data_IF_828046380679
#
_entry.id   IF_828046380679
#
_cell.length_a   1.000
_cell.length_b   1.000
_cell.length_c   1.000
_cell.angle_alpha   90.00
_cell.angle_beta   90.00
_cell.angle_gamma   90.00
#
_symmetry.space_group_name_H-M   'P 1'
#
loop_
_entity.id
_entity.type
_entity.pdbx_description
1 polymer ?
#
# COMPACT_ATOMS: atom_id res chain seq x y z
N UNK A 1 -11.46 -2.42 8.68
CA UNK A 1 -11.16 -0.87 8.37
C UNK A 1 -10.23 -0.35 7.82
N UNK A 2 -8.75 -1.21 8.78
CA UNK A 2 -7.21 -1.32 8.20
C UNK A 2 -6.87 -1.10 6.38
N UNK A 3 -7.52 -2.19 5.86
CA UNK A 3 -7.68 -2.66 4.51
C UNK A 3 -8.59 -1.31 3.52
N UNK A 4 -8.95 -0.83 4.01
CA UNK A 4 -9.98 0.60 3.09
C UNK A 4 -9.70 1.82 3.56
N UNK A 5 -8.81 1.71 4.59
CA UNK A 5 -7.68 3.22 4.92
C UNK A 5 -7.00 3.09 3.79
N UNK A 6 -6.14 2.05 4.54
CA UNK A 6 -4.77 1.57 3.26
C UNK A 6 -5.24 1.78 1.54
N UNK A 7 -5.81 1.06 1.13
CA UNK A 7 -6.47 1.21 0.14
C UNK A 7 -6.69 2.32 -0.70
N UNK A 8 -7.74 3.72 0.31
CA UNK A 8 -8.38 5.15 0.01
C UNK A 8 -6.82 5.72 -0.25
N UNK A 9 -6.06 5.90 0.59
CA UNK A 9 -4.76 6.61 1.10
C UNK A 9 -3.51 6.06 0.14
N UNK A 10 -3.66 4.84 -0.29
CA UNK A 10 -2.54 4.69 -1.70
C UNK A 10 -3.06 5.23 -2.71
N UNK A 11 -4.21 5.38 -3.71
CA UNK A 11 -4.71 5.90 -4.66
C UNK A 11 -4.46 7.67 -4.14
N UNK A 12 -5.19 7.78 -3.19
CA UNK A 12 -5.15 9.69 -2.82
C UNK A 12 -3.23 9.74 -2.96
N UNK A 13 -2.83 9.23 -2.63
CA UNK A 13 -1.31 9.85 -2.49
C UNK A 13 -0.81 9.91 -4.04
N UNK A 14 -0.88 8.41 -4.85
CA UNK A 14 -0.99 8.57 -6.14
C UNK A 14 -1.41 9.53 -6.84
N UNK A 15 -2.69 9.51 -6.36
CA UNK A 15 -3.25 11.06 -7.86
C UNK A 15 -2.69 12.42 -7.41
N UNK A 16 -2.32 12.35 -6.03
CA UNK A 16 -1.16 14.01 -6.16
C UNK A 16 0.27 13.96 -6.64
N UNK A 17 0.55 12.66 -6.42
CA UNK A 17 2.30 12.63 -6.78
C UNK A 17 2.11 12.53 -8.25
N UNK A 18 1.24 12.18 -9.06
CA UNK A 18 1.51 12.09 -10.53
C UNK A 18 0.68 13.16 -10.75
N UNK A 19 -0.14 14.26 -10.07
CA UNK A 19 -0.88 16.00 -10.59
C UNK A 19 0.42 16.77 -10.01
N UNK A 20 1.24 16.69 -9.05
CA UNK A 20 2.65 17.42 -8.93
C UNK A 20 3.66 17.41 -10.03
N UNK A 21 3.83 15.97 -9.94
CA UNK A 21 5.59 15.47 -10.92
C UNK A 21 5.19 15.10 -12.10
N UNK A 22 3.93 14.45 -12.63
CA UNK A 22 4.11 13.92 -14.08
C UNK A 22 4.34 12.55 -14.14
N UNK A 23 5.65 12.33 -12.38
CA UNK A 23 6.39 10.59 -12.95
C UNK A 23 5.46 9.80 -12.07
N UNK A 24 5.23 8.86 -13.04
CA UNK A 24 4.67 7.33 -12.59
C UNK A 24 5.75 6.98 -11.57
N UNK A 25 7.11 7.12 -11.33
CA UNK A 25 7.56 6.42 -9.58
C UNK A 25 7.60 7.62 -8.77
N UNK A 26 7.33 8.44 -9.02
CA UNK A 26 7.00 9.45 -7.70
C UNK A 26 5.27 9.01 -7.31
N UNK A 27 4.74 9.26 -7.87
CA UNK A 27 3.30 8.56 -8.15
C UNK A 27 3.41 7.41 -6.80
N UNK A 28 3.82 6.32 -7.69
CA UNK A 28 4.06 5.03 -6.94
C UNK A 28 4.47 5.41 -5.63
N UNK A 29 5.34 6.25 -5.61
CA UNK A 29 6.41 6.29 -3.74
C UNK A 29 5.51 7.23 -3.23
N UNK A 30 4.95 7.72 -3.60
CA UNK A 30 4.34 8.79 -2.72
C UNK A 30 2.68 8.33 -2.27
N UNK A 31 2.26 7.76 -3.22
CA UNK A 31 1.39 6.31 -2.56
C UNK A 31 1.47 5.49 -1.34
N UNK A 32 2.61 4.77 -1.89
CA UNK A 32 2.86 3.98 -0.92
C UNK A 32 3.32 4.49 0.74
N UNK A 33 4.16 5.56 0.18
CA UNK A 33 4.25 6.25 1.73
C UNK A 33 3.12 6.56 1.98
N UNK A 34 2.19 7.35 1.64
CA UNK A 34 0.72 7.92 2.41
C UNK A 34 0.16 6.67 3.20
N UNK A 35 -0.13 5.88 2.19
CA UNK A 35 -0.73 4.99 3.12
C UNK A 35 0.08 4.02 3.87
N UNK A 36 1.25 3.99 4.24
CA UNK A 36 2.25 3.18 5.26
C UNK A 36 2.19 3.91 6.59
N UNK A 37 2.85 4.97 6.34
CA UNK A 37 3.21 6.21 7.17
C UNK A 37 1.40 6.41 8.37
N UNK A 38 0.49 6.46 7.27
CA UNK A 38 -0.72 6.80 7.95
C UNK A 38 -1.12 5.40 8.76
N UNK A 39 -0.98 3.97 8.83
CA UNK A 39 -0.95 3.08 9.15
C UNK A 39 0.07 2.33 9.89
N UNK A 40 1.49 3.05 9.99
CA UNK A 40 2.72 3.11 11.44
C UNK A 40 2.28 3.97 12.12
N UNK A 41 1.70 5.37 11.67
CA UNK A 41 1.12 6.48 13.22
C UNK A 41 -0.04 6.00 13.80
N UNK A 42 -0.74 5.56 13.38
CA UNK A 42 -2.10 5.32 13.86
C UNK A 42 -1.90 4.02 14.74
N UNK A 43 -0.97 3.36 14.71
CA UNK A 43 -0.37 2.03 15.07
C UNK A 43 0.25 2.33 16.72
N UNK A 44 1.28 2.83 15.81
CA UNK A 44 2.23 3.96 17.02
C UNK A 44 1.20 4.59 18.13
N UNK A 45 0.76 5.40 17.91
CA UNK A 45 -0.13 6.23 18.18
C UNK A 45 -1.42 5.32 19.42
N UNK A 46 -1.90 4.25 19.20
CA UNK A 46 -2.54 3.33 19.77
C UNK A 46 -1.53 3.09 20.72
N UNK A 47 -0.26 2.56 21.05
CA UNK A 47 0.25 1.84 21.56
C UNK A 47 0.22 -0.01 21.25
N UNK A 48 -0.61 0.06 20.49
CA UNK A 48 -0.83 -1.69 20.00
C UNK A 48 0.71 -1.58 18.63
N UNK A 49 1.23 -2.78 19.28
CA UNK A 49 2.51 -3.34 18.14
C UNK A 49 2.07 -3.11 16.95
N UNK A 50 2.83 -2.21 15.97
CA UNK A 50 1.73 -1.87 14.69
C UNK A 50 1.91 -3.28 13.58
N UNK A 51 0.96 -4.19 13.89
CA UNK A 51 0.61 -5.38 12.79
C UNK A 51 2.28 -6.30 12.94
N UNK A 52 2.75 -6.84 13.94
CA UNK A 52 3.54 -7.46 14.49
C UNK A 52 3.70 -8.47 13.34
N UNK A 53 3.29 -8.77 12.24
CA UNK A 53 3.95 -10.11 11.81
C UNK A 53 4.11 -10.28 10.54
N UNK A 54 3.63 -8.92 9.42
CA UNK A 54 3.89 -9.02 8.16
C UNK A 54 3.76 -7.30 7.26
N UNK A 55 4.81 -6.81 7.64
CA UNK A 55 5.48 -5.67 6.86
C UNK A 55 5.21 -5.82 5.48
N UNK A 56 5.38 -6.96 5.07
CA UNK A 56 6.17 -7.44 3.52
C UNK A 56 4.36 -7.31 3.05
N UNK A 57 3.10 -7.62 3.55
CA UNK A 57 1.70 -7.43 2.65
C UNK A 57 1.30 -6.13 2.83
N UNK A 58 1.51 -5.35 3.98
CA UNK A 58 1.03 -3.99 3.91
C UNK A 58 2.03 -2.98 2.95
N UNK A 59 3.14 -3.46 2.68
CA UNK A 59 3.77 -2.59 1.42
C UNK A 59 3.30 -3.08 0.24
N UNK A 60 2.91 -4.39 -0.13
CA UNK A 60 3.03 -5.08 -0.87
C UNK A 60 1.34 -4.66 -1.39
N UNK A 61 0.40 -4.14 -0.53
CA UNK A 61 -1.15 -4.26 -1.05
C UNK A 61 -0.96 -2.41 -1.49
N UNK A 62 -0.03 -1.88 -0.81
CA UNK A 62 0.16 -0.25 -1.08
C UNK A 62 0.54 0.00 -2.91
N UNK A 63 1.61 -0.81 -2.76
CA UNK A 63 2.35 -1.00 -4.17
C UNK A 63 1.70 -1.41 -4.95
N UNK A 64 0.54 -2.08 -4.44
CA UNK A 64 -0.18 -2.88 -5.90
C UNK A 64 -1.58 -1.89 -5.93
N UNK A 65 -1.95 -1.05 -5.54
CA UNK A 65 -2.99 0.12 -5.36
C UNK A 65 -2.31 1.14 -6.44
N UNK A 66 -1.23 1.70 -6.05
CA UNK A 66 -0.11 2.86 -6.26
C UNK A 66 -0.18 2.47 -7.86
N UNK A 67 0.47 1.43 -8.51
CA UNK A 67 1.01 0.94 -9.42
C UNK A 67 0.12 0.60 -10.13
N UNK A 68 -1.13 0.15 -10.01
CA UNK A 68 -2.51 -0.10 -10.44
C UNK A 68 -3.19 1.09 -11.41
N UNK A 69 -3.19 2.00 -10.06
CA UNK A 69 -3.68 3.45 -10.21
C UNK A 69 -2.59 4.30 -11.19
N UNK A 70 -1.58 4.25 -11.11
CA UNK A 70 -0.70 4.55 -12.63
C UNK A 70 -0.42 4.07 -13.79
N UNK A 71 -0.79 2.68 -13.43
CA UNK A 71 -1.20 2.48 -15.10
C UNK A 71 -2.12 2.91 -15.66
N UNK A 72 -3.17 2.48 -14.85
CA UNK A 72 -4.77 3.54 -15.42
C UNK A 72 -4.41 4.61 -16.12
N UNK A 73 -3.60 5.30 -15.30
CA UNK A 73 -3.55 6.91 -15.78
C UNK A 73 -2.62 6.86 -17.30
N UNK A 74 -1.88 5.93 -17.21
CA UNK A 74 -0.86 5.92 -18.63
C UNK A 74 -2.12 5.38 -19.57
N UNK A 75 -2.35 4.01 -19.10
CA UNK A 75 -3.73 4.00 -20.36
C UNK A 75 -4.66 5.14 -20.55
N UNK A 76 -4.87 5.98 -20.25
CA UNK A 76 -5.75 7.12 -20.78
C UNK A 76 -6.67 7.20 -20.26
N UNK A 77 -6.71 5.92 -18.87
CA UNK A 77 -8.55 5.75 -18.28
C UNK A 77 -8.84 7.25 -17.53
N UNK A 78 -9.89 7.48 -17.42
CA UNK A 78 -10.42 8.02 -16.60
C UNK A 78 -9.88 8.20 -14.96
N UNK A 79 -9.54 9.42 -14.71
CA UNK A 79 -9.45 9.25 -12.99
C UNK A 79 -10.24 8.53 -12.16
N UNK A 80 -11.29 8.85 -12.18
CA UNK A 80 -12.32 7.93 -11.07
C UNK A 80 -12.07 6.56 -11.28
N UNK A 81 -12.32 6.23 -12.73
CA UNK A 81 -11.94 4.63 -13.27
C UNK A 81 -10.55 3.86 -12.56
N UNK A 82 -9.42 5.07 -12.65
CA UNK A 82 -8.11 4.28 -12.34
C UNK A 82 -8.36 4.20 -10.82
N UNK A 83 -8.60 5.26 -10.09
CA UNK A 83 -8.86 5.42 -8.65
C UNK A 83 -9.45 4.32 -8.11
N UNK A 84 -10.36 3.61 -8.57
CA UNK A 84 -11.86 2.41 -8.90
C UNK A 84 -10.57 1.15 -8.71
N UNK A 85 -9.84 1.38 -10.15
CA UNK A 85 -9.57 0.25 -9.74
C UNK A 85 -8.11 0.01 -9.15
N UNK A 86 -7.06 0.55 -8.95
CA UNK A 86 -6.29 1.03 -7.79
C UNK A 86 -6.52 0.32 -6.48
N UNK A 87 -7.84 0.97 -6.11
CA UNK A 87 -8.42 0.95 -4.51
C UNK A 87 -9.03 -0.60 -4.35
N UNK A 88 -10.20 -0.67 -5.70
CA UNK A 88 -10.07 -2.43 -5.16
C UNK A 88 -9.06 -3.49 -5.65
N UNK A 89 -7.71 -2.94 -6.05
CA UNK A 89 -6.65 -4.39 -6.23
C UNK A 89 -5.85 -3.86 -5.07
N UNK A 90 -6.19 -2.80 -4.22
CA UNK A 90 -5.43 -2.63 -2.86
C UNK A 90 -6.19 -3.16 -1.80
N UNK A 91 -7.29 -2.95 -2.26
CA UNK A 91 -7.90 -3.97 -1.05
C UNK A 91 -8.34 -5.37 -1.20
N UNK A 92 -8.58 -5.74 -2.51
CA UNK A 92 -8.71 -7.29 -3.07
C UNK A 92 -7.17 -8.35 -2.38
N UNK A 93 -6.16 -6.98 -2.21
CA UNK A 93 -4.25 -8.04 -2.08
C UNK A 93 -4.69 -8.12 -0.38
N UNK A 94 -4.79 -6.74 0.34
CA UNK A 94 -4.97 -6.51 1.44
C UNK A 94 -5.86 -7.46 2.17
N UNK A 95 -7.53 -7.48 1.90
CA UNK A 95 -8.34 -8.04 2.26
C UNK A 95 -8.39 -9.84 2.19
N UNK A 96 -7.81 -9.73 0.60
CA UNK A 96 -7.86 -11.61 0.67
C UNK A 96 -6.07 -12.08 1.39
N UNK A 97 -5.35 -11.30 1.77
CA UNK A 97 -4.11 -11.74 2.71
C UNK A 97 -4.77 -11.65 3.82
N UNK A 98 -5.63 -10.94 4.54
CA UNK A 98 -6.16 -11.02 6.03
C UNK A 98 -7.05 -12.23 6.32
N UNK A 99 -7.80 -12.64 4.61
CA UNK A 99 -8.62 -13.56 5.21
C UNK A 99 -7.94 -14.69 4.36
N UNK A 100 -7.03 -15.10 3.88
CA UNK A 100 -6.02 -16.24 3.85
C UNK A 100 -4.38 -16.93 4.21
N UNK A 101 -4.20 -15.63 5.19
CA UNK A 101 -3.48 -15.46 6.03
C UNK A 101 -1.99 -15.98 4.90
N UNK A 102 -1.72 -15.11 3.97
CA UNK A 102 -0.73 -15.33 3.45
C UNK A 102 0.60 -14.62 4.05
N UNK A 103 1.38 -15.24 3.66
CA UNK A 103 2.89 -15.60 4.69
C UNK A 103 4.32 -15.98 4.28
N UNK A 104 4.80 -14.37 3.77
CA UNK A 104 6.28 -14.34 3.51
C UNK A 104 7.58 -15.02 4.55
N UNK A 105 8.17 -16.10 4.18
CA UNK A 105 8.80 -16.98 5.55
C UNK A 105 9.78 -15.38 5.75
N UNK A 106 9.07 -14.84 7.31
CA UNK A 106 10.19 -14.25 7.95
C UNK A 106 11.43 -15.03 8.01
N UNK A 107 12.37 -13.87 7.37
CA UNK A 107 13.86 -14.39 7.42
C UNK A 107 14.55 -14.23 8.96
N UNK A 108 14.76 -15.66 9.47
CA UNK A 108 14.99 -15.79 10.64
C UNK A 108 16.99 -15.21 10.88
N UNK A 109 17.28 -13.86 11.68
CA UNK A 109 18.37 -13.36 11.20
C UNK A 109 19.18 -14.86 12.37
N UNK A 110 20.12 -15.17 11.39
CA UNK A 110 21.35 -16.37 12.03
C UNK A 110 22.08 -16.12 13.45
N UNK A 111 21.96 -16.56 14.51
CA UNK A 111 23.01 -15.56 15.47
C UNK A 111 24.25 -15.76 15.21
N UNK A 112 25.15 -14.29 15.15
CA UNK A 112 26.80 -14.27 14.85
C UNK A 112 27.22 -14.97 15.78
N UNK A 113 27.72 -15.76 15.37
CA UNK A 113 28.59 -16.65 16.10
C UNK A 113 29.59 -15.67 17.15
N UNK A 114 29.84 -15.88 17.65
CA UNK A 114 30.79 -14.87 18.48
C UNK A 114 32.54 -15.46 18.25
#
# INVERSE_FOLDING_TARGET
LDAIGLAAFSVMGAAKGLAITGSPAVSIVTGMLTATLGGILRDLLTGEPSVLLRPEIYVTAALAGAALYTLGDFAGLPPLASGLAGFMAAFCVRGGALKFGWAFPSYKSRPGRR
#
